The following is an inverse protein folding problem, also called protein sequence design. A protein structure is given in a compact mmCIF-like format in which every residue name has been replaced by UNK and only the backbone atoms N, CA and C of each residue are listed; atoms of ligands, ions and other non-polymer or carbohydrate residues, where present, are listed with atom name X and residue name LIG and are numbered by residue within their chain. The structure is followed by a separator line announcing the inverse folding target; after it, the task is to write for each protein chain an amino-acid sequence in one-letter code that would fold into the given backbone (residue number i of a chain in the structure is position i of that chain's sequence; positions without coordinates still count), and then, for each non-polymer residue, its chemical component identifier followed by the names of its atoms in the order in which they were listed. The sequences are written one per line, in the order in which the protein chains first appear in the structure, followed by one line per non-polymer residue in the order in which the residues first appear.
data_IF_311590367236
#
_entry.id   IF_311590367236
#
_cell.length_a   1.000
_cell.length_b   1.000
_cell.length_c   1.000
_cell.angle_alpha   90.00
_cell.angle_beta   90.00
_cell.angle_gamma   90.00
#
_symmetry.space_group_name_H-M   'P 1'
#
loop_
_entity.id
_entity.type
_entity.pdbx_description
1 polymer ?
#
# COMPACT_ATOMS: atom_id res chain seq x y z
N UNK A 1 -12.49 -31.03 9.03
CA UNK A 1 -11.54 -31.10 8.97
C UNK A 1 -10.64 -29.96 8.22
N UNK A 2 -10.70 -28.61 9.05
CA UNK A 2 -10.19 -27.75 7.54
C UNK A 2 -8.96 -27.52 8.43
N UNK A 3 -7.62 -27.49 7.70
CA UNK A 3 -6.55 -27.40 8.10
C UNK A 3 -6.82 -25.53 7.99
N UNK A 4 -6.50 -24.73 9.60
CA UNK A 4 -6.39 -23.43 9.03
C UNK A 4 -5.25 -22.88 8.91
N UNK A 5 -4.49 -23.26 7.16
CA UNK A 5 -3.31 -22.60 7.07
C UNK A 5 -3.35 -20.73 6.90
N UNK A 6 -2.88 -20.96 8.29
CA UNK A 6 -2.71 -19.43 8.34
C UNK A 6 -1.36 -19.22 7.45
N UNK A 7 -1.70 -19.39 5.94
CA UNK A 7 -0.22 -18.57 5.40
C UNK A 7 0.27 -17.04 5.92
N UNK A 8 1.65 -17.17 6.72
CA UNK A 8 1.90 -16.29 6.85
C UNK A 8 2.50 -15.00 5.97
N UNK A 9 1.62 -14.11 6.44
CA UNK A 9 2.05 -12.80 5.12
C UNK A 9 3.35 -12.25 5.03
N UNK A 10 3.57 -12.02 3.58
CA UNK A 10 4.78 -11.74 3.53
C UNK A 10 5.62 -10.45 4.39
N UNK A 11 6.44 -10.86 4.42
CA UNK A 11 7.29 -9.43 4.82
C UNK A 11 7.51 -8.18 3.86
N UNK A 12 7.34 -6.43 4.20
CA UNK A 12 7.09 -6.04 2.93
C UNK A 12 8.47 -6.12 2.20
N UNK A 13 9.54 -6.36 2.67
CA UNK A 13 10.74 -6.33 2.02
C UNK A 13 11.52 -7.12 0.88
N UNK A 14 9.97 -7.92 0.82
CA UNK A 14 10.22 -8.98 -0.25
C UNK A 14 9.57 -9.00 -1.25
N UNK A 15 8.23 -8.40 -0.58
CA UNK A 15 7.17 -7.94 -1.87
C UNK A 15 7.11 -6.73 -2.53
N UNK A 16 7.72 -5.67 -1.90
CA UNK A 16 7.90 -4.29 -2.48
C UNK A 16 9.47 -3.76 -2.98
N UNK A 17 8.94 -3.12 -4.36
CA UNK A 17 10.26 -2.46 -5.00
C UNK A 17 10.55 -1.67 -4.04
N UNK A 18 10.20 -0.98 -3.38
CA UNK A 18 10.56 0.25 -2.35
C UNK A 18 11.79 -0.12 -1.43
N UNK A 19 13.13 0.54 -1.11
CA UNK A 19 13.81 -0.16 -0.56
C UNK A 19 13.88 1.51 0.74
N UNK A 20 14.52 0.95 1.88
CA UNK A 20 15.36 2.37 2.28
C UNK A 20 14.12 2.87 2.95
N UNK A 21 14.62 4.17 2.93
CA UNK A 21 14.09 5.22 3.18
C UNK A 21 12.55 5.63 2.41
N UNK A 22 12.65 5.00 0.81
CA UNK A 22 11.54 4.85 0.13
C UNK A 22 10.33 4.10 0.32
N UNK A 23 10.31 3.02 1.12
CA UNK A 23 9.35 1.97 2.29
C UNK A 23 9.35 2.58 3.26
N UNK A 24 7.47 2.82 2.95
CA UNK A 24 7.10 3.81 4.17
C UNK A 24 6.47 3.09 5.01
N UNK A 25 6.14 1.54 4.38
CA UNK A 25 5.22 1.24 5.75
C UNK A 25 5.48 -0.06 6.81
N UNK A 26 5.21 -0.29 7.32
CA UNK A 26 5.77 -1.28 8.51
C UNK A 26 5.24 -2.50 8.35
N UNK A 27 4.39 -2.93 7.82
CA UNK A 27 4.23 -4.19 7.71
C UNK A 27 2.66 -4.54 6.91
N UNK A 28 2.57 -5.88 6.38
CA UNK A 28 1.09 -6.28 6.00
C UNK A 28 -0.20 -6.73 7.52
N UNK A 29 -1.03 -6.49 7.16
CA UNK A 29 -1.39 -6.79 8.88
C UNK A 29 -2.56 -7.67 7.86
N UNK A 30 -3.60 -7.28 6.77
CA UNK A 30 -4.46 -8.52 6.71
C UNK A 30 -4.40 -8.35 4.90
N UNK A 31 -4.89 -9.59 3.74
CA UNK A 31 -4.85 -9.81 2.79
C UNK A 31 -5.41 -10.75 2.42
N UNK A 32 -6.42 -10.32 1.49
CA UNK A 32 -7.47 -11.32 0.86
C UNK A 32 -7.77 -11.45 -0.40
N UNK A 33 -8.48 -11.99 -0.77
CA UNK A 33 -9.04 -11.65 -2.61
C UNK A 33 -9.52 -10.18 -3.19
N UNK A 34 -10.40 -9.21 -1.40
CA UNK A 34 -11.05 -8.15 -1.89
C UNK A 34 -10.33 -6.98 -1.27
N UNK A 35 -9.59 -7.13 0.04
CA UNK A 35 -8.75 -6.01 0.23
C UNK A 35 -7.37 -6.34 0.81
N UNK A 36 -6.29 -5.12 0.92
CA UNK A 36 -5.15 -5.53 1.64
C UNK A 36 -5.48 -4.36 2.37
N UNK A 37 -4.65 -4.58 3.86
CA UNK A 37 -4.31 -3.81 4.93
C UNK A 37 -3.24 -3.94 4.95
N UNK A 38 -2.63 -2.53 5.09
CA UNK A 38 -1.11 -2.41 5.34
C UNK A 38 -0.61 -1.27 7.49
N UNK A 39 0.00 -1.41 7.60
CA UNK A 39 0.19 -0.68 8.82
C UNK A 39 1.57 0.22 9.02
N UNK A 40 1.18 1.51 9.36
CA UNK A 40 2.38 2.23 9.30
C UNK A 40 2.43 3.75 11.02
N UNK A 41 2.93 3.33 11.67
CA UNK A 41 3.55 3.64 12.90
C UNK A 41 3.90 5.61 12.46
N UNK A 42 3.45 6.29 12.23
CA UNK A 42 4.25 7.45 12.20
C UNK A 42 4.89 7.94 13.43
N UNK A 43 6.08 8.17 12.86
CA UNK A 43 7.47 8.43 13.47
C UNK A 43 8.11 9.54 13.09
N UNK A 44 9.23 10.35 14.21
CA UNK A 44 9.80 11.77 13.79
C UNK A 44 10.88 11.13 13.11
N UNK A 45 10.55 10.72 11.91
CA UNK A 45 11.58 10.55 10.87
C UNK A 45 11.84 11.79 10.08
N UNK A 46 13.48 12.22 10.28
CA UNK A 46 14.25 13.06 9.86
C UNK A 46 13.92 13.68 8.19
N UNK A 47 13.55 12.75 7.77
CA UNK A 47 13.29 13.12 6.06
C UNK A 47 11.89 13.86 5.61
N UNK A 48 11.05 12.97 6.53
CA UNK A 48 9.66 13.80 6.09
C UNK A 48 9.46 15.25 6.97
N UNK A 49 10.37 16.05 7.32
CA UNK A 49 9.95 16.76 8.34
C UNK A 49 9.68 18.10 7.73
N UNK A 50 8.72 18.27 8.64
CA UNK A 50 8.20 19.63 9.17
C UNK A 50 8.97 20.21 10.38
N UNK A 51 9.04 21.10 11.00
CA UNK A 51 9.45 21.79 12.21
C UNK A 51 8.91 21.31 13.77
N UNK A 52 7.55 20.52 13.48
CA UNK A 52 6.96 19.78 14.51
C UNK A 52 7.01 18.26 14.48
N UNK A 53 7.39 17.65 13.32
CA UNK A 53 7.66 16.32 13.01
C UNK A 53 5.95 15.47 12.58
N UNK A 54 5.29 16.39 12.26
CA UNK A 54 4.19 15.65 11.77
C UNK A 54 4.21 15.80 9.81
N UNK A 55 3.64 14.61 9.45
CA UNK A 55 3.72 14.26 8.37
C UNK A 55 2.50 14.63 7.65
N UNK A 56 2.65 15.59 6.74
CA UNK A 56 1.73 16.29 5.53
C UNK A 56 0.35 14.99 5.71
N UNK A 57 -0.63 15.16 5.08
CA UNK A 57 -1.80 14.73 4.84
C UNK A 57 -1.76 13.74 3.57
N UNK A 58 -1.26 14.69 2.74
CA UNK A 58 -1.15 14.46 0.99
C UNK A 58 0.15 13.51 0.82
N UNK A 59 0.91 13.27 1.62
CA UNK A 59 1.81 12.33 2.04
C UNK A 59 0.97 10.54 2.16
N UNK A 60 -0.48 10.77 2.63
CA UNK A 60 -1.65 9.80 2.63
C UNK A 60 -1.33 8.99 0.98
N UNK A 61 -1.07 9.69 0.22
CA UNK A 61 -1.33 9.37 -1.56
C UNK A 61 -0.01 8.10 -1.29
N UNK A 62 1.27 8.49 -0.89
CA UNK A 62 1.80 7.77 -0.85
C UNK A 62 1.73 6.25 -0.40
N UNK A 63 1.34 6.54 0.98
CA UNK A 63 1.07 5.31 1.57
C UNK A 63 0.08 4.26 1.36
N UNK A 64 -0.87 5.20 0.29
CA UNK A 64 -1.86 4.22 -0.69
C UNK A 64 -1.39 3.66 -1.84
N UNK A 65 -0.26 4.23 -2.05
CA UNK A 65 0.11 3.57 -3.57
C UNK A 65 1.03 2.46 -3.08
N UNK A 66 1.98 2.33 -1.78
CA UNK A 66 2.35 1.02 -1.34
C UNK A 66 1.62 0.16 -0.85
N UNK A 67 0.54 0.88 -0.23
CA UNK A 67 -0.14 -0.42 0.40
C UNK A 67 -1.12 -1.41 -1.28
N UNK A 68 -0.72 -0.43 -2.41
CA UNK A 68 -1.61 -1.21 -3.05
C UNK A 68 -0.10 -1.93 -3.82
N UNK A 69 0.96 -1.63 -3.57
CA UNK A 69 2.34 -2.43 -4.35
C UNK A 69 2.45 -3.49 -3.20
N UNK A 70 1.87 -3.31 -2.23
CA UNK A 70 1.92 -4.39 -1.31
C UNK A 70 0.62 -5.79 -1.63
N UNK A 71 -0.21 -5.23 -1.82
CA UNK A 71 -1.81 -5.91 -2.71
C UNK A 71 -0.58 -7.03 -3.45
N UNK A 72 -0.32 -5.90 -4.49
CA UNK A 72 -0.31 -6.86 -5.73
C UNK A 72 1.14 -7.90 -5.58
N UNK A 73 2.02 -7.05 -4.44
CA UNK A 73 3.01 -7.84 -4.55
C UNK A 73 2.76 -9.10 -3.69
N UNK A 74 1.69 -9.34 -2.95
CA UNK A 74 1.24 -10.51 -1.92
C UNK A 74 0.53 -11.47 -2.60
N UNK A 75 -0.12 -11.15 -4.19
CA UNK A 75 -0.57 -11.95 -5.41
C UNK A 75 0.44 -12.52 -6.08
N UNK A 76 1.48 -11.52 -6.20
CA UNK A 76 2.61 -11.73 -7.28
C UNK A 76 3.67 -13.15 -6.74
N UNK A 77 3.76 -12.74 -5.00
CA UNK A 77 4.73 -13.58 -4.08
C UNK A 77 3.26 -15.20 -4.33
N UNK A 78 2.53 -15.18 -4.17
CA UNK A 78 1.70 -16.37 -3.96
C UNK A 78 2.17 -17.41 -5.42
N UNK A 79 1.70 -16.24 -6.40
CA UNK A 79 1.82 -16.83 -7.67
C UNK A 79 3.48 -17.29 -7.97
N UNK A 80 4.30 -17.12 -7.24
CA UNK A 80 5.83 -17.39 -7.65
C UNK A 80 6.59 -16.66 -8.73
N UNK A 81 5.77 -15.02 -8.76
CA UNK A 81 6.06 -13.76 -9.55
C UNK A 81 6.58 -12.95 -8.82
N UNK A 82 8.12 -12.04 -9.35
CA UNK A 82 8.00 -10.54 -8.56
C UNK A 82 6.76 -10.05 -9.13
N UNK A 83 7.03 -8.93 -8.86
CA UNK A 83 6.40 -7.67 -8.71
C UNK A 83 6.74 -7.23 -9.82
N UNK A 84 6.41 -6.41 -10.89
CA UNK A 84 6.91 -5.60 -11.53
C UNK A 84 6.49 -4.41 -11.40
N UNK A 85 7.71 -3.23 -11.52
CA UNK A 85 7.03 -1.87 -11.22
C UNK A 85 6.14 -1.29 -11.67
N UNK A 86 5.65 -0.64 -11.08
CA UNK A 86 4.44 0.17 -10.81
C UNK A 86 4.16 1.69 -10.78
N UNK A 87 3.64 2.43 -11.67
CA UNK A 87 3.62 4.22 -11.46
C UNK A 87 2.01 4.50 -11.29
N UNK A 88 2.03 5.50 -10.11
CA UNK A 88 0.75 5.85 -10.33
C UNK A 88 0.35 6.82 -11.20
N UNK A 89 -0.51 6.79 -12.12
CA UNK A 89 -1.13 7.42 -13.00
C UNK A 89 -2.30 8.89 -12.58
N UNK A 90 -3.13 8.00 -11.80
CA UNK A 90 -4.16 9.50 -11.09
C UNK A 90 -4.53 8.89 -9.90
N UNK A 91 -4.62 10.17 -8.87
CA UNK A 91 -5.59 10.15 -7.96
C UNK A 91 -6.60 11.32 -8.05
N UNK A 92 -8.03 10.42 -7.98
CA UNK A 92 -9.43 11.39 -8.02
C UNK A 92 -9.93 11.05 -6.82
N UNK A 93 -10.72 11.93 -6.50
CA UNK A 93 -11.76 11.81 -5.18
C UNK A 93 -11.15 11.94 -4.03
N UNK A 94 -9.87 12.49 -3.86
CA UNK A 94 -9.07 12.44 -2.69
C UNK A 94 -9.23 13.33 -1.69
N UNK A 95 -9.47 12.97 -0.29
CA UNK A 95 -10.34 13.70 0.61
C UNK A 95 -9.46 13.62 1.94
N UNK A 96 -9.07 14.45 2.59
CA UNK A 96 -8.16 14.38 3.43
C UNK A 96 -9.03 15.17 4.64
N UNK A 97 -9.51 14.96 5.72
CA UNK A 97 -10.46 15.10 7.26
C UNK A 97 -9.27 15.76 8.00
N UNK A 98 -7.79 15.43 7.70
CA UNK A 98 -7.09 16.32 8.64
C UNK A 98 -6.10 16.90 8.28
N UNK A 99 -5.16 18.17 8.09
CA UNK A 99 -3.91 18.52 7.30
C UNK A 99 -2.67 17.47 7.37
N UNK A 100 -2.28 16.75 8.42
CA UNK A 100 -1.56 15.96 9.06
C UNK A 100 -1.56 15.05 9.86
N UNK A 101 -0.50 13.71 9.72
CA UNK A 101 -0.35 12.94 10.93
C UNK A 101 0.83 12.89 11.84
N UNK A 102 0.17 12.73 12.93
CA UNK A 102 1.16 13.18 13.93
C UNK A 102 2.04 11.97 14.47
N UNK A 103 3.48 12.38 14.88
CA UNK A 103 4.08 11.24 15.72
C UNK A 103 3.31 10.75 16.57
N UNK A 104 3.15 9.10 16.87
CA UNK A 104 2.65 8.20 17.60
C UNK A 104 1.64 7.47 17.14
N UNK A 105 1.15 8.26 16.06
CA UNK A 105 -0.16 8.01 15.42
C UNK A 105 0.30 6.54 14.53
N UNK A 106 -0.68 5.71 14.80
CA UNK A 106 -0.72 4.37 13.96
C UNK A 106 -1.88 4.19 12.75
N UNK A 107 -1.39 4.08 11.69
CA UNK A 107 -2.66 4.26 10.47
C UNK A 107 -2.67 3.14 9.76
N UNK A 108 -3.68 2.95 9.48
CA UNK A 108 -4.16 1.48 8.99
C UNK A 108 -4.73 1.88 7.68
N UNK A 109 -3.63 1.28 6.80
CA UNK A 109 -4.42 2.03 5.23
C UNK A 109 -4.95 0.80 4.82
N UNK A 110 -5.60 0.86 3.92
CA UNK A 110 -6.51 -0.29 3.21
C UNK A 110 -6.63 0.14 1.41
N UNK A 111 -6.16 -1.09 0.42
CA UNK A 111 -6.25 -0.91 -0.99
C UNK A 111 -7.45 -2.32 -1.19
N UNK A 112 -8.60 -1.57 -2.02
CA UNK A 112 -9.33 -2.76 -2.95
C UNK A 112 -9.58 -2.56 -4.27
N UNK A 113 -9.14 -3.19 -5.09
CA UNK A 113 -9.50 -3.20 -6.64
C UNK A 113 -10.79 -2.86 -6.81
N UNK A 114 -10.95 -1.87 -7.50
CA UNK A 114 -12.23 -1.48 -8.49
C UNK A 114 -12.43 -1.96 -9.82
N UNK A 115 -11.20 -1.71 -10.39
CA UNK A 115 -11.03 -1.84 -11.34
C UNK A 115 -10.13 -2.21 -12.51
N UNK A 116 -9.64 -2.72 -13.48
CA UNK A 116 -8.87 -3.53 -14.54
C UNK A 116 -7.84 -4.91 -13.80
N UNK A 117 -7.13 -5.04 -14.85
CA UNK A 117 -6.58 -6.31 -14.76
C UNK A 117 -5.24 -6.50 -15.17
N UNK A 118 -4.45 -7.65 -14.24
CA UNK A 118 -2.98 -7.47 -14.31
C UNK A 118 -2.48 -7.73 -15.65
N UNK A 119 -1.30 -6.99 -16.54
CA UNK A 119 -1.19 -7.25 -17.74
C UNK A 119 -2.09 -6.58 -19.04
N UNK A 120 -3.12 -6.18 -18.43
CA UNK A 120 -3.92 -5.47 -19.34
C UNK A 120 -4.35 -3.66 -19.17
N UNK A 121 -2.94 -3.10 -18.71
CA UNK A 121 -3.21 -1.80 -18.17
C UNK A 121 -3.34 -1.01 -17.31
N UNK A 122 -3.87 -0.39 -17.07
CA UNK A 122 -4.14 0.61 -15.63
C UNK A 122 -5.04 0.13 -14.55
N UNK A 123 -4.90 -0.29 -13.54
CA UNK A 123 -5.63 -0.66 -12.74
C UNK A 123 -5.81 0.56 -11.46
N UNK A 124 -7.41 0.53 -10.88
CA UNK A 124 -7.49 1.73 -10.28
C UNK A 124 -8.76 0.69 -8.81
N UNK A 125 -7.83 1.29 -7.79
CA UNK A 125 -8.02 0.74 -6.28
C UNK A 125 -8.67 2.27 -5.42
N UNK A 126 -9.73 1.63 -4.74
CA UNK A 126 -10.42 2.44 -3.79
C UNK A 126 -9.11 2.40 -2.82
N UNK A 127 -8.35 3.70 -1.67
CA UNK A 127 -7.77 3.31 -0.51
C UNK A 127 -8.54 4.20 0.25
N UNK A 128 -7.70 3.81 1.60
CA UNK A 128 -8.19 4.87 3.03
C UNK A 128 -7.14 4.74 3.81
N UNK A 129 -7.53 5.61 4.53
CA UNK A 129 -6.34 5.41 5.99
C UNK A 129 -7.39 5.58 7.21
N UNK A 130 -7.06 5.00 8.12
CA UNK A 130 -8.07 5.13 9.61
C UNK A 130 -6.37 5.15 10.29
N UNK A 131 -7.10 5.73 11.40
CA UNK A 131 -6.02 6.13 12.26
C UNK A 131 -7.04 5.56 13.68
N UNK A 132 -5.87 4.17 14.14
CA UNK A 132 -6.12 3.45 15.22
C UNK A 132 -6.34 2.20 14.93
N UNK A 133 -6.78 1.14 15.70
CA UNK A 133 -7.03 0.01 15.72
C UNK A 133 -8.47 -0.58 15.50
N UNK A 134 -9.05 -1.52 14.85
CA UNK A 134 -10.12 -1.95 14.89
C UNK A 134 -11.35 -1.02 13.42
N UNK A 135 -12.14 -2.18 13.22
CA UNK A 135 -12.90 -1.54 11.93
C UNK A 135 -13.83 -0.11 12.14
N UNK A 136 -13.67 0.42 13.11
CA UNK A 136 -14.64 1.47 13.50
C UNK A 136 -13.79 2.48 13.89
N UNK A 137 -12.15 2.23 13.95
CA UNK A 137 -11.51 3.45 13.48
C UNK A 137 -11.86 4.72 12.75
N UNK A 138 -12.02 5.89 12.78
CA UNK A 138 -12.39 7.11 11.77
C UNK A 138 -11.63 6.96 10.54
N UNK A 139 -12.11 7.13 9.54
CA UNK A 139 -11.01 7.67 8.02
C UNK A 139 -10.97 9.12 8.27
N UNK A 140 -9.16 8.68 8.19
CA UNK A 140 -9.37 10.41 7.82
C UNK A 140 -8.44 10.83 6.52
N UNK A 141 -8.70 9.89 5.63
CA UNK A 141 -8.41 9.84 4.00
C UNK A 141 -8.99 9.47 3.49
N UNK A 142 -8.98 9.41 1.87
CA UNK A 142 -9.86 8.78 1.15
C UNK A 142 -9.22 9.04 -0.16
N UNK A 143 -9.00 8.10 -1.30
CA UNK A 143 -9.07 8.40 -2.83
C UNK A 143 -9.21 7.15 -3.43
N UNK A 144 -9.59 7.34 -4.76
CA UNK A 144 -9.34 6.59 -5.73
C UNK A 144 -7.91 6.81 -6.84
N UNK A 145 -7.25 5.44 -6.62
CA UNK A 145 -5.71 5.53 -7.19
C UNK A 145 -5.94 4.92 -8.46
N UNK A 146 -5.52 4.99 -9.60
CA UNK A 146 -4.94 4.69 -10.83
C UNK A 146 -3.24 4.69 -10.79
N UNK A 147 -2.84 2.73 -10.90
CA UNK A 147 -1.54 2.79 -11.36
C UNK A 147 -1.62 1.90 -12.49
N UNK A 148 -0.27 1.57 -13.17
CA UNK A 148 -0.31 1.24 -14.42
C UNK A 148 1.27 0.50 -14.07
N UNK A 149 1.14 -0.97 -14.04
CA UNK A 149 2.01 -1.69 -13.90
C UNK A 149 3.03 -1.40 -14.85
N UNK A 150 4.27 -1.75 -15.12
CA UNK A 150 5.22 -2.17 -15.93
C UNK A 150 4.91 -3.57 -16.86
N UNK A 151 6.14 -3.66 -17.85
CA UNK A 151 5.27 -5.19 -18.74
C UNK A 151 6.31 -6.33 -18.12
N UNK A 152 5.51 -7.17 -17.32
CA UNK A 152 6.50 -8.24 -16.57
C UNK A 152 7.99 -8.31 -17.48
N UNK A 153 8.99 -7.98 -16.10
CA UNK A 153 10.40 -8.32 -17.06
C UNK A 153 10.15 -9.77 -17.17
N UNK A 154 9.65 -10.56 -17.40
CA UNK A 154 9.88 -11.95 -17.71
C UNK A 154 11.40 -12.06 -18.08
N UNK A 155 11.97 -12.44 -17.98
CA UNK A 155 13.38 -12.71 -17.72
C UNK A 155 13.53 -14.06 -18.24
N UNK A 156 12.77 -14.17 -19.31
CA UNK A 156 13.28 -15.11 -20.74
C UNK A 156 14.33 -15.10 -20.60
N UNK A 157 15.36 -15.86 -20.13
CA UNK A 157 17.04 -15.80 -20.79
C UNK A 157 16.77 -17.01 -21.98
N UNK A 158 17.49 -16.07 -23.15
CA UNK A 158 18.12 -16.88 -24.16
C UNK A 158 19.20 -16.49 -24.34
N UNK A 159 20.49 -17.28 -23.99
CA UNK A 159 21.96 -17.70 -24.48
C UNK A 159 22.22 -16.53 -25.46
#
# INVERSE_FOLDING_TARGET
MSADQTESLPALADILPHRGRAALLDHVEHHDDMETACVVEIESSAWLHRAEGDVPAWVGIEFMAQCIAAREGCIAHTEGRTLAPGFLVRARRVRFQRPAFRPGEVLRIHARRLRGRPGLGAMTYACGIRIGVGSDAPVVAEAEITVALGPDSGLGGQT
#
